data_IF_072017624989
#
_entry.id   IF_072017624989
#
_cell.length_a   1.000
_cell.length_b   1.000
_cell.length_c   1.000
_cell.angle_alpha   90.00
_cell.angle_beta   90.00
_cell.angle_gamma   90.00
#
_symmetry.space_group_name_H-M   'P 1'
#
loop_
_entity.id
_entity.type
_entity.pdbx_description
1 polymer ?
#
# COMPACT_ATOMS: atom_id res chain seq x y z
N UNK A 1 2.94 -8.89 7.78
CA UNK A 1 2.32 -8.76 7.12
C UNK A 1 0.66 -9.09 7.66
N UNK A 2 0.44 -10.66 7.86
CA UNK A 2 -0.76 -11.14 8.31
C UNK A 2 -1.28 -10.47 9.81
N UNK A 3 -0.49 -10.57 10.27
CA UNK A 3 -0.84 -9.42 11.83
C UNK A 3 -1.14 -7.66 11.95
N UNK A 4 -0.85 -7.13 10.63
CA UNK A 4 -0.88 -5.62 10.13
C UNK A 4 -2.55 -5.97 9.63
N UNK A 5 -2.46 -6.98 8.78
CA UNK A 5 -3.79 -6.79 8.17
C UNK A 5 -4.94 -7.19 9.77
N UNK A 6 -4.89 -8.06 10.16
CA UNK A 6 -5.92 -8.43 11.19
C UNK A 6 -6.29 -7.66 12.08
N UNK A 7 -5.08 -6.89 12.87
CA UNK A 7 -4.87 -6.49 14.09
C UNK A 7 -5.40 -4.82 13.08
N UNK A 8 -4.40 -4.36 12.38
CA UNK A 8 -4.93 -3.11 12.49
C UNK A 8 -6.32 -2.26 11.35
N UNK A 9 -6.49 -3.45 10.43
CA UNK A 9 -7.93 -3.78 9.85
C UNK A 9 -9.51 -3.66 10.56
N UNK A 10 -9.34 -4.33 12.20
CA UNK A 10 -10.47 -4.82 13.09
C UNK A 10 -11.31 -3.63 12.95
N UNK A 11 -10.86 -3.03 13.39
CA UNK A 11 -11.69 -1.64 13.94
C UNK A 11 -12.50 -0.83 13.17
N UNK A 12 -12.52 -1.56 11.15
CA UNK A 12 -13.21 -0.68 10.50
C UNK A 12 -13.26 -1.80 9.47
N UNK A 13 -13.71 -2.89 9.31
CA UNK A 13 -13.88 -3.94 8.81
C UNK A 13 -14.82 -5.35 9.58
N UNK A 14 -15.66 -5.35 8.79
CA UNK A 14 -16.49 -6.70 9.80
C UNK A 14 -15.43 -7.88 9.63
N UNK A 15 -15.78 -9.10 10.45
CA UNK A 15 -15.17 -10.50 10.27
C UNK A 15 -15.01 -10.64 8.82
N UNK A 16 -16.02 -10.82 8.06
CA UNK A 16 -16.20 -11.43 6.77
C UNK A 16 -15.33 -10.39 5.72
N UNK A 17 -15.60 -9.02 5.72
CA UNK A 17 -14.63 -7.83 4.92
C UNK A 17 -13.32 -8.39 5.56
N UNK A 18 -12.55 -8.53 6.91
CA UNK A 18 -11.34 -9.10 7.15
C UNK A 18 -10.53 -10.43 6.40
N UNK A 19 -11.76 -11.09 6.57
CA UNK A 19 -11.27 -12.57 5.73
C UNK A 19 -11.13 -12.25 3.92
N UNK A 20 -11.65 -11.68 3.74
CA UNK A 20 -11.67 -11.12 2.50
C UNK A 20 -10.34 -10.33 2.00
N UNK A 21 -10.06 -9.17 3.01
CA UNK A 21 -8.71 -8.18 2.85
C UNK A 21 -7.54 -9.41 2.84
N UNK A 22 -7.55 -10.19 3.73
CA UNK A 22 -6.94 -11.27 3.86
C UNK A 22 -6.56 -12.29 2.81
N UNK A 23 -7.65 -12.38 2.14
CA UNK A 23 -7.67 -12.91 0.62
C UNK A 23 -6.86 -11.93 -0.25
N UNK A 24 -7.39 -10.92 -0.35
CA UNK A 24 -6.61 -9.89 -1.62
C UNK A 24 -5.12 -9.45 -1.35
N UNK A 25 -5.05 -9.28 0.02
CA UNK A 25 -3.90 -8.67 0.24
C UNK A 25 -2.86 -9.45 0.96
N UNK A 26 -1.31 -9.28 0.51
CA UNK A 26 0.08 -9.76 1.09
C UNK A 26 1.19 -9.40 0.41
N UNK A 27 1.86 -10.66 0.02
CA UNK A 27 3.18 -10.51 -0.62
C UNK A 27 3.00 -9.91 -2.04
N UNK A 28 3.62 -9.12 -2.45
CA UNK A 28 4.13 -8.86 -3.67
C UNK A 28 5.77 -9.29 -4.11
N UNK A 29 5.84 -10.12 -4.83
CA UNK A 29 7.15 -10.77 -5.22
C UNK A 29 7.42 -9.41 -6.04
N UNK A 30 6.48 -9.18 -7.31
CA UNK A 30 7.00 -8.27 -8.41
C UNK A 30 7.98 -6.61 -7.60
N UNK A 31 7.36 -6.52 -6.78
CA UNK A 31 7.62 -4.88 -5.91
C UNK A 31 9.81 -5.96 -5.49
N UNK A 32 9.66 -6.62 -4.84
CA UNK A 32 11.07 -7.05 -4.59
C UNK A 32 11.97 -7.46 -5.69
N UNK A 33 11.32 -7.95 -7.10
CA UNK A 33 11.98 -8.53 -8.53
C UNK A 33 11.99 -6.99 -8.81
N UNK A 34 11.57 -5.97 -8.63
CA UNK A 34 11.56 -5.16 -9.46
C UNK A 34 12.53 -3.69 -8.69
N UNK A 35 13.40 -4.32 -7.24
CA UNK A 35 14.03 -3.95 -6.32
C UNK A 35 13.36 -2.42 -5.52
N UNK A 36 11.90 -2.50 -5.41
CA UNK A 36 11.54 -0.81 -5.07
C UNK A 36 10.80 -1.48 -3.88
N UNK A 37 11.11 -2.66 -3.12
CA UNK A 37 10.11 -3.28 -2.06
C UNK A 37 11.10 -2.97 -0.62
N UNK A 38 10.81 -1.89 0.36
CA UNK A 38 11.60 -1.76 0.99
C UNK A 38 11.09 -2.19 2.76
N UNK A 39 12.19 -2.37 3.50
CA UNK A 39 11.87 -3.13 5.12
C UNK A 39 12.28 -2.29 6.04
N UNK A 40 12.43 -2.39 7.25
CA UNK A 40 12.54 -1.37 8.33
C UNK A 40 12.72 -2.46 9.78
N UNK A 41 13.39 -2.35 9.88
CA UNK A 41 14.57 -3.46 10.93
C UNK A 41 14.44 -2.81 12.55
N UNK A 42 14.23 -3.74 13.76
CA UNK A 42 14.14 -3.14 14.97
C UNK A 42 15.50 -4.28 15.59
N UNK A 43 16.44 -4.00 15.18
CA UNK A 43 17.76 -5.14 15.45
C UNK A 43 17.07 -6.34 14.50
N UNK A 44 16.93 -7.39 15.06
CA UNK A 44 16.80 -8.74 13.82
C UNK A 44 15.33 -8.78 13.57
N UNK A 45 14.52 -7.79 14.17
CA UNK A 45 13.11 -7.77 13.78
C UNK A 45 12.77 -7.08 12.16
N UNK A 46 12.34 -7.74 11.69
CA UNK A 46 10.96 -6.67 10.67
C UNK A 46 9.71 -6.03 10.92
N UNK A 47 10.25 -4.81 11.59
CA UNK A 47 8.95 -3.67 12.31
C UNK A 47 7.99 -3.19 11.40
N UNK A 48 8.09 -3.50 9.74
CA UNK A 48 7.73 -2.62 8.99
C UNK A 48 8.36 -2.85 7.13
N UNK A 49 7.38 -2.81 6.25
CA UNK A 49 7.95 -3.31 4.62
C UNK A 49 7.01 -2.51 3.93
N UNK A 50 7.21 -2.03 2.76
CA UNK A 50 6.35 -1.50 2.06
C UNK A 50 7.01 -0.64 0.50
N UNK A 51 6.36 -0.26 -0.56
CA UNK A 51 7.05 0.01 -1.68
C UNK A 51 6.18 1.01 -2.22
N UNK A 52 7.06 0.84 -3.63
CA UNK A 52 6.33 1.96 -4.79
C UNK A 52 6.47 0.90 -5.89
N UNK A 53 6.14 1.35 -6.66
CA UNK A 53 6.11 0.68 -8.62
C UNK A 53 5.93 1.54 -9.53
N UNK A 54 6.70 1.27 -10.79
CA UNK A 54 6.48 1.86 -12.39
C UNK A 54 5.62 1.02 -13.06
N UNK A 55 4.52 0.04 -11.88
CA UNK A 55 3.66 -0.34 -12.88
C UNK A 55 2.34 -0.20 -13.21
N UNK A 56 1.25 -0.64 -13.42
CA UNK A 56 0.20 0.07 -13.51
C UNK A 56 -0.61 -0.80 -12.01
N UNK A 57 -0.11 -1.90 -11.83
CA UNK A 57 -0.94 -2.66 -10.81
C UNK A 57 -1.17 -2.00 -9.60
N UNK A 58 -2.23 -1.37 -9.11
CA UNK A 58 -2.88 -0.54 -8.07
C UNK A 58 -2.64 -1.10 -6.64
N UNK A 59 -3.20 -2.71 -6.40
CA UNK A 59 -3.79 -2.75 -5.43
C UNK A 59 -3.54 -4.78 -5.52
N UNK A 60 -3.18 -5.00 -4.83
CA UNK A 60 -3.66 -6.66 -3.95
C UNK A 60 -1.90 -7.36 -4.16
N UNK A 61 -1.73 -8.48 -3.79
CA UNK A 61 -0.94 -9.39 -3.65
C UNK A 61 -0.48 -10.42 -5.09
N UNK A 62 0.06 -10.83 -4.61
CA UNK A 62 0.44 -11.85 -5.96
C UNK A 62 -0.19 -12.28 -6.54
N UNK A 63 -1.69 -13.09 -6.01
CA UNK A 63 -2.81 -13.67 -6.41
C UNK A 63 -3.94 -13.29 -6.17
N UNK A 64 -4.31 -11.69 -6.30
CA UNK A 64 -5.39 -10.53 -6.28
C UNK A 64 -5.20 -10.64 -8.31
N UNK A 65 -6.74 -10.79 -8.50
CA UNK A 65 -7.16 -10.42 -9.47
C UNK A 65 -6.89 -9.12 -9.98
N UNK A 66 -7.27 -8.74 -11.47
CA UNK A 66 -6.64 -7.49 -11.73
C UNK A 66 -5.24 -6.96 -11.86
N UNK A 67 -4.60 -7.37 -11.82
CA UNK A 67 -2.85 -7.34 -11.91
C UNK A 67 -2.70 -6.84 -13.04
N UNK A 68 -1.61 -5.41 -13.64
CA UNK A 68 -1.35 -5.25 -14.87
C UNK A 68 -0.03 -4.60 -14.87
N UNK A 69 1.13 -5.87 -15.08
CA UNK A 69 2.27 -5.76 -14.85
C UNK A 69 2.76 -4.92 -15.95
N UNK A 70 2.19 -3.74 -16.71
CA UNK A 70 2.62 -2.81 -17.51
C UNK A 70 3.26 -1.85 -16.91
N UNK A 71 4.33 -0.98 -17.96
CA UNK A 71 4.89 -0.09 -17.19
C UNK A 71 4.66 1.40 -17.49
N UNK A 72 4.38 2.43 -16.52
CA UNK A 72 4.01 3.54 -16.57
C UNK A 72 4.26 4.19 -17.00
N UNK A 73 4.26 5.82 -18.11
CA UNK A 73 5.02 6.78 -18.42
C UNK A 73 5.16 8.00 -17.21
N UNK A 74 6.86 7.88 -16.85
CA UNK A 74 6.44 9.29 -15.63
C UNK A 74 6.39 10.37 -15.81
N UNK A 75 5.89 10.54 -17.01
CA UNK A 75 5.57 12.23 -17.92
C UNK A 75 3.70 12.30 -17.40
N UNK A 76 3.16 11.06 -17.72
CA UNK A 76 1.58 11.57 -18.13
C UNK A 76 1.21 10.96 -16.56
N UNK A 77 1.74 9.62 -16.10
CA UNK A 77 1.09 8.95 -14.98
C UNK A 77 1.50 8.70 -13.50
N UNK A 78 0.88 8.19 -12.50
CA UNK A 78 1.26 8.28 -11.34
C UNK A 78 1.77 6.89 -10.74
N UNK A 79 3.06 7.16 -9.76
CA UNK A 79 3.63 5.65 -9.15
C UNK A 79 2.99 5.31 -8.43
N UNK A 80 3.33 4.22 -8.36
CA UNK A 80 1.88 3.25 -7.53
C UNK A 80 2.68 3.37 -5.75
N UNK A 81 2.09 3.45 -4.69
CA UNK A 81 2.35 3.01 -3.45
C UNK A 81 2.08 1.77 -3.03
N UNK A 82 2.56 0.88 -2.58
CA UNK A 82 2.22 -0.34 -2.52
C UNK A 82 2.40 -1.13 -1.04
N UNK A 83 1.82 -2.52 -0.67
CA UNK A 83 1.94 -3.22 0.12
C UNK A 83 2.34 -2.83 1.70
N UNK A 84 2.12 -1.97 1.69
CA UNK A 84 2.74 -0.88 3.26
C UNK A 84 1.82 -1.71 4.29
N UNK A 85 2.65 -2.04 5.33
CA UNK A 85 2.15 -3.05 6.50
C UNK A 85 3.84 -2.48 7.81
N UNK A 86 3.17 -1.92 8.89
CA UNK A 86 3.61 -1.71 10.00
C UNK A 86 3.04 -2.76 11.06
N UNK A 87 4.45 -3.19 11.52
CA UNK A 87 3.67 -4.23 12.50
C UNK A 87 2.84 -3.76 13.91
N UNK A 88 1.92 -4.11 14.18
CA UNK A 88 1.08 -3.33 15.62
C UNK A 88 1.70 -2.96 16.62
N UNK A 89 2.66 -4.01 17.81
CA UNK A 89 3.45 -3.47 18.57
C UNK A 89 4.28 -2.18 18.48
N UNK A 90 4.34 -1.89 17.01
CA UNK A 90 5.01 -1.14 16.78
C UNK A 90 4.94 0.29 15.64
N UNK A 91 3.68 0.64 16.03
CA UNK A 91 3.01 1.83 15.63
C UNK A 91 3.28 2.80 16.04
N UNK A 92 3.10 4.01 15.48
CA UNK A 92 3.16 5.80 16.19
C UNK A 92 4.49 5.89 16.19
N UNK A 93 5.79 5.02 15.57
CA UNK A 93 7.15 4.92 16.03
C UNK A 93 8.09 5.62 14.64
N UNK A 94 6.62 5.72 13.79
CA UNK A 94 7.24 6.73 12.24
C UNK A 94 7.57 5.73 11.36
N UNK A 95 7.34 4.73 11.53
CA UNK A 95 8.02 3.25 10.55
C UNK A 95 7.37 3.42 9.32
N UNK A 96 5.57 3.90 9.30
CA UNK A 96 5.24 4.08 7.79
C UNK A 96 5.57 4.94 7.35
N UNK A 97 5.79 6.24 7.63
CA UNK A 97 6.18 7.67 7.26
C UNK A 97 7.53 7.24 6.57
N UNK A 98 8.56 6.95 6.71
CA UNK A 98 10.10 6.25 6.89
C UNK A 98 10.14 5.80 5.57
N UNK A 99 8.99 4.80 5.63
CA UNK A 99 9.09 3.85 4.47
C UNK A 99 7.98 4.64 3.34
N UNK A 100 7.24 5.37 3.75
CA UNK A 100 6.18 6.15 2.85
C UNK A 100 7.40 7.59 2.02
N UNK A 101 8.02 7.97 2.65
CA UNK A 101 9.41 8.89 2.11
C UNK A 101 10.31 8.38 1.03
N UNK A 102 10.24 7.01 1.53
CA UNK A 102 11.44 6.49 0.55
C UNK A 102 11.15 6.06 -0.71
N UNK A 103 9.64 5.79 -0.53
CA UNK A 103 9.11 5.01 -1.72
C UNK A 103 8.67 6.56 -2.53
N UNK A 104 8.33 7.85 -2.42
CA UNK A 104 8.24 8.45 -2.67
C UNK A 104 9.14 9.36 -3.32
N UNK A 105 10.49 9.00 -2.99
CA UNK A 105 11.54 9.75 -3.04
C UNK A 105 12.16 8.88 -4.48
N UNK A 106 12.07 7.58 -4.35
CA UNK A 106 12.41 6.73 -5.37
C UNK A 106 11.83 6.68 -6.63
N UNK A 107 10.15 7.08 -6.57
CA UNK A 107 9.46 7.33 -7.72
C UNK A 107 9.78 8.83 -8.25
N UNK A 108 10.03 9.79 -7.55
CA UNK A 108 10.66 10.65 -7.75
C UNK A 108 11.50 10.93 -8.63
N UNK A 109 12.89 10.27 -8.39
CA UNK A 109 13.63 9.65 -8.82
C UNK A 109 14.01 9.29 -10.23
N UNK A 110 13.10 8.33 -10.44
CA UNK A 110 12.18 7.47 -11.48
C UNK A 110 11.67 8.39 -12.34
N UNK A 111 11.58 9.83 -12.31
CA UNK A 111 10.78 10.76 -13.15
C UNK A 111 9.32 10.77 -12.98
N UNK A 112 8.88 10.56 -11.72
CA UNK A 112 7.33 10.39 -11.53
C UNK A 112 7.29 12.01 -11.11
N UNK A 113 6.19 12.37 -11.06
CA UNK A 113 5.78 13.78 -10.42
C UNK A 113 4.36 13.68 -9.60
N UNK A 114 4.19 12.62 -9.40
CA UNK A 114 2.51 12.08 -8.13
C UNK A 114 2.68 10.36 -8.33
N UNK A 115 1.81 10.46 -7.08
CA UNK A 115 2.32 9.00 -6.71
C UNK A 115 0.12 8.66 -6.22
N UNK A 116 -0.18 7.62 -6.60
CA UNK A 116 -1.23 7.00 -5.89
C UNK A 116 -1.39 5.86 -5.28
N UNK A 117 -2.56 5.81 -4.35
CA UNK A 117 -2.36 3.73 -3.84
C UNK A 117 -4.28 3.89 -3.46
N UNK A 118 -4.14 2.69 -3.64
CA UNK A 118 -5.61 2.28 -2.92
C UNK A 118 -5.12 1.95 -1.37
N UNK A 119 -5.30 2.56 -0.30
CA UNK A 119 -5.57 2.61 0.85
C UNK A 119 -6.81 2.14 1.26
N UNK A 120 -6.10 0.87 2.44
CA UNK A 120 -7.41 0.62 3.33
C UNK A 120 -7.87 2.10 4.34
N UNK A 121 -8.79 1.23 4.97
CA UNK A 121 -9.89 2.42 5.51
C UNK A 121 -8.62 2.88 6.99
N UNK A 122 -8.52 1.37 7.49
CA UNK A 122 -7.50 2.15 8.76
C UNK A 122 -5.32 2.82 8.40
N UNK A 123 -5.69 2.51 6.98
CA UNK A 123 -4.07 3.45 6.44
C UNK A 123 -4.47 4.54 6.01
N UNK A 124 -6.06 4.86 5.46
CA UNK A 124 -6.81 6.77 5.20
C UNK A 124 -6.04 7.48 6.36
N UNK A 125 -6.18 7.57 7.61
CA UNK A 125 -5.73 8.50 8.38
C UNK A 125 -4.37 9.29 8.44
N UNK A 126 -3.64 7.92 8.22
CA UNK A 126 -2.06 8.19 8.33
C UNK A 126 -1.86 8.74 6.86
N UNK A 127 -2.57 8.25 5.82
CA UNK A 127 -1.80 9.01 4.64
C UNK A 127 -2.50 10.42 4.38
N UNK A 128 -3.20 10.66 4.80
CA UNK A 128 -3.87 12.11 5.24
C UNK A 128 -2.94 13.00 5.85
N UNK A 129 -2.15 12.68 7.03
CA UNK A 129 -1.34 13.26 7.62
C UNK A 129 0.20 13.32 6.54
N UNK A 130 -0.08 12.18 5.68
CA UNK A 130 1.35 12.53 5.25
C UNK A 130 1.16 13.32 3.53
N UNK A 131 -0.03 14.10 3.69
CA UNK A 131 -0.27 14.82 2.58
C UNK A 131 -1.09 14.46 1.29
N UNK A 132 -1.63 13.42 1.76
CA UNK A 132 -2.28 12.82 0.51
C UNK A 132 -3.95 13.23 0.24
N UNK A 133 -4.24 13.19 -0.93
CA UNK A 133 -5.68 13.64 -0.82
C UNK A 133 -6.64 12.37 -1.21
N UNK A 134 -7.82 12.22 -0.92
CA UNK A 134 -8.98 11.30 -1.31
C UNK A 134 -9.31 12.03 -2.63
N UNK A 135 -8.91 10.75 -3.31
CA UNK A 135 -9.35 11.14 -4.71
C UNK A 135 -10.97 10.54 -5.01
N UNK A 136 -11.28 9.49 -4.25
CA UNK A 136 -12.26 8.74 -4.70
C UNK A 136 -12.23 7.17 -3.40
N UNK A 137 -13.24 7.35 -2.89
CA UNK A 137 -13.91 5.69 -2.16
C UNK A 137 -14.82 4.94 -3.08
N UNK A 138 -14.46 3.74 -2.73
CA UNK A 138 -15.05 2.36 -3.47
C UNK A 138 -14.89 0.94 -2.88
N UNK A 139 -15.63 0.07 -3.29
CA UNK A 139 -15.80 -1.02 -2.57
C UNK A 139 -14.80 -2.37 -3.54
N UNK A 140 -14.20 -3.03 -3.00
CA UNK A 140 -13.29 -3.70 -3.77
C UNK A 140 -14.34 -5.28 -3.68
N UNK A 141 -14.48 -5.47 -4.94
CA UNK A 141 -16.06 -6.53 -5.08
C UNK A 141 -14.65 -7.83 -5.44
N UNK A 142 -13.65 -8.12 -5.69
CA UNK A 142 -13.02 -9.61 -6.07
C UNK A 142 -13.11 -10.38 -5.28
N UNK A 143 -13.06 -9.88 -3.82
CA UNK A 143 -13.20 -11.13 -3.07
C UNK A 143 -14.62 -11.49 -2.65
N UNK A 144 -15.17 -12.36 -1.27
CA UNK A 144 -16.17 -12.92 -1.51
C UNK A 144 -17.19 -11.86 -0.99
N UNK A 145 -16.86 -10.81 -0.23
CA UNK A 145 -18.02 -9.38 0.18
C UNK A 145 -16.91 -8.45 -0.59
N UNK A 146 -17.88 -6.94 -0.63
CA UNK A 146 -17.15 -5.77 -0.48
C UNK A 146 -16.17 -5.59 0.39
N UNK A 147 -14.59 -4.96 0.26
CA UNK A 147 -13.94 -4.85 0.91
C UNK A 147 -13.63 -2.94 0.78
N UNK A 148 -14.08 -2.11 1.80
CA UNK A 148 -13.75 -0.81 1.27
C UNK A 148 -12.66 -0.23 0.97
N UNK A 149 -12.34 0.44 0.24
CA UNK A 149 -10.82 1.03 0.00
C UNK A 149 -10.88 2.50 -0.62
N UNK A 150 -9.97 3.39 -0.38
CA UNK A 150 -9.88 4.64 -0.97
C UNK A 150 -8.59 4.82 -2.19
N UNK A 151 -8.97 5.44 -3.25
CA UNK A 151 -8.06 6.09 -3.96
C UNK A 151 -7.40 6.81 -3.49
N UNK A 152 -6.08 7.60 -3.00
CA UNK A 152 -5.87 8.43 -2.35
C UNK A 152 -4.17 9.22 -3.55
N UNK A 153 -4.05 10.26 -3.77
CA UNK A 153 -2.80 10.86 -4.55
C UNK A 153 -1.73 11.78 -3.66
N UNK A 154 -1.00 11.72 -4.72
CA UNK A 154 0.07 13.02 -3.63
C UNK A 154 0.61 13.32 -5.18
N UNK A 155 1.06 15.14 -4.95
CA UNK A 155 1.87 15.40 -6.15
C UNK A 155 3.34 15.34 -5.11
N UNK A 156 4.58 14.86 -5.95
CA UNK A 156 5.61 14.76 -5.54
C UNK A 156 6.50 15.74 -5.52
#
# INVERSE_FOLDING_TARGET
MALAIDELQRPYLTPDQLAASRAGMGLDSQLIEDGTYFGVWDGDTLVGCGGWSPRATLYGGNHSAGRDPRMLDPATERAKIRAMYAHPGHTHRGIGRMILEAGEAAARAAGFRAVEMAATMAGKPFYLRCGYETESEWLDSNGAVPVPLATMVKTL
#
